data_IF_585427066333
#
_entry.id   IF_585427066333
#
_cell.length_a   1.000
_cell.length_b   1.000
_cell.length_c   1.000
_cell.angle_alpha   90.00
_cell.angle_beta   90.00
_cell.angle_gamma   90.00
#
_symmetry.space_group_name_H-M   'P 1'
#
loop_
_entity.id
_entity.type
_entity.pdbx_description
1 polymer ?
#
# COMPACT_ATOMS: atom_id res chain seq x y z
N UNK A 1 0.96 11.53 12.26
CA UNK A 1 1.20 10.43 10.94
C UNK A 1 2.58 9.96 10.79
N UNK A 2 3.89 10.62 11.73
CA UNK A 2 4.84 10.00 11.75
C UNK A 2 4.94 8.31 12.75
N UNK A 3 4.42 8.65 13.82
CA UNK A 3 4.07 7.40 14.70
C UNK A 3 3.79 5.95 13.68
N UNK A 4 2.09 6.55 12.86
CA UNK A 4 1.75 5.57 12.09
C UNK A 4 2.17 5.13 10.97
N UNK A 5 3.33 5.76 10.14
CA UNK A 5 3.93 5.18 9.15
C UNK A 5 4.84 4.33 9.76
N UNK A 6 5.62 4.54 10.42
CA UNK A 6 6.63 4.00 11.46
C UNK A 6 6.32 2.88 11.72
N UNK A 7 4.54 2.42 12.53
CA UNK A 7 4.10 1.27 12.72
C UNK A 7 3.78 0.60 11.78
N UNK A 8 3.34 0.86 10.81
CA UNK A 8 3.40 0.63 9.20
C UNK A 8 4.43 -0.33 8.41
N UNK A 9 5.45 0.73 8.75
CA UNK A 9 7.28 -0.14 8.73
C UNK A 9 7.19 -1.01 8.96
N UNK A 10 7.16 -1.21 10.69
CA UNK A 10 7.64 -2.15 11.28
C UNK A 10 6.65 -3.44 10.71
N UNK A 11 5.89 -3.78 10.57
CA UNK A 11 4.66 -4.40 10.23
C UNK A 11 5.61 -4.89 8.93
N UNK A 12 5.99 -4.19 8.23
CA UNK A 12 6.46 -4.57 6.57
C UNK A 12 7.69 -5.38 6.67
N UNK A 13 8.85 -4.71 7.54
CA UNK A 13 9.80 -5.66 8.40
C UNK A 13 9.48 -7.40 8.52
N UNK A 14 8.62 -7.48 9.68
CA UNK A 14 8.17 -8.18 9.98
C UNK A 14 7.93 -9.30 9.17
N UNK A 15 6.80 -9.05 7.80
CA UNK A 15 6.23 -9.82 6.97
C UNK A 15 7.54 -10.22 5.61
N UNK A 16 7.92 -9.28 5.63
CA UNK A 16 9.50 -9.55 4.65
C UNK A 16 10.69 -10.65 5.69
N UNK A 17 10.65 -10.86 6.98
CA UNK A 17 11.62 -10.82 7.64
C UNK A 17 10.99 -12.77 7.95
N UNK A 18 9.66 -12.71 8.03
CA UNK A 18 8.82 -13.54 8.16
C UNK A 18 8.92 -14.79 6.67
N UNK A 19 8.82 -14.09 5.55
CA UNK A 19 8.49 -14.34 4.27
C UNK A 19 9.42 -14.79 3.41
N UNK A 20 10.29 -13.70 3.79
CA UNK A 20 11.32 -13.29 2.61
C UNK A 20 10.79 -13.21 1.37
N UNK A 21 11.26 -12.79 0.18
CA UNK A 21 10.84 -12.50 -1.29
C UNK A 21 10.94 -14.21 -2.02
N UNK A 22 9.90 -13.83 -2.90
CA UNK A 22 9.43 -15.07 -4.12
C UNK A 22 7.86 -15.29 -3.86
N UNK A 23 6.90 -14.76 -3.27
CA UNK A 23 5.49 -15.17 -3.24
C UNK A 23 4.95 -13.92 -4.00
N UNK A 24 3.80 -14.51 -4.35
CA UNK A 24 3.03 -13.41 -5.05
C UNK A 24 2.50 -12.41 -4.32
N UNK A 25 2.16 -11.23 -4.97
CA UNK A 25 1.66 -10.03 -3.90
C UNK A 25 0.55 -10.34 -3.20
N UNK A 26 -0.57 -11.17 -3.04
CA UNK A 26 -1.80 -11.62 -2.72
C UNK A 26 -1.23 -12.10 -1.37
N UNK A 27 -0.06 -12.98 -0.95
CA UNK A 27 0.33 -13.74 -0.11
C UNK A 27 0.96 -12.40 0.67
N UNK A 28 1.58 -11.52 0.30
CA UNK A 28 2.36 -10.44 1.10
C UNK A 28 0.90 -9.63 1.63
N UNK A 29 -0.02 -9.32 1.10
CA UNK A 29 -1.06 -8.96 1.46
C UNK A 29 -1.81 -9.37 2.67
N UNK A 30 -1.87 -10.76 2.38
CA UNK A 30 -2.50 -11.51 3.56
C UNK A 30 -2.01 -11.05 4.80
N UNK A 31 -0.37 -11.57 4.49
CA UNK A 31 0.10 -11.44 5.74
C UNK A 31 0.78 -9.96 6.34
N UNK A 32 0.57 -9.01 5.57
CA UNK A 32 0.34 -7.18 6.06
C UNK A 32 -1.16 -7.37 7.07
N UNK A 33 -1.87 -7.82 6.39
CA UNK A 33 -3.35 -7.60 7.23
C UNK A 33 -3.24 -8.48 8.30
N UNK A 34 -2.70 -9.56 8.74
CA UNK A 34 -2.25 -10.17 9.85
C UNK A 34 -1.22 -9.22 10.66
N UNK A 35 -0.11 -8.63 10.10
CA UNK A 35 0.47 -8.09 11.05
C UNK A 35 0.24 -6.61 11.71
N UNK A 36 -0.75 -5.88 10.61
CA UNK A 36 -1.08 -4.60 10.97
C UNK A 36 -2.36 -5.16 12.13
N UNK A 37 -3.19 -5.75 11.81
CA UNK A 37 -4.22 -6.18 13.02
C UNK A 37 -3.85 -6.49 14.37
N UNK A 38 -2.71 -7.37 14.25
CA UNK A 38 -2.16 -7.87 15.70
C UNK A 38 -1.35 -6.23 16.10
N UNK A 39 -0.97 -5.32 15.69
CA UNK A 39 -0.49 -4.48 16.05
C UNK A 39 -1.70 -3.30 16.54
N UNK A 40 -3.06 -3.43 16.27
CA UNK A 40 -4.17 -3.05 17.16
C UNK A 40 -4.69 -1.88 15.54
N UNK A 41 -4.14 -2.14 14.40
CA UNK A 41 -4.15 -0.89 13.40
C UNK A 41 -5.76 -1.33 12.80
N UNK A 42 -6.67 -0.82 12.80
CA UNK A 42 -7.82 -0.72 12.04
C UNK A 42 -7.31 -1.14 10.38
N UNK A 43 -8.13 -1.78 9.34
CA UNK A 43 -7.61 -1.57 7.67
C UNK A 43 -8.58 -2.03 6.80
N UNK A 44 -8.44 -1.55 5.84
CA UNK A 44 -9.75 -1.92 4.77
C UNK A 44 -8.56 -2.54 4.12
N UNK A 45 -9.29 -3.86 3.37
CA UNK A 45 -8.30 -4.46 2.49
C UNK A 45 -8.88 -4.47 0.83
N UNK A 46 -8.43 -4.22 0.06
CA UNK A 46 -9.01 -4.43 -1.66
C UNK A 46 -10.04 -3.38 -1.87
N UNK A 47 -9.85 -1.78 -0.85
CA UNK A 47 -10.67 -1.31 -1.30
C UNK A 47 -11.19 -0.71 -2.41
N UNK A 48 -12.46 -0.67 -3.07
CA UNK A 48 -12.57 -0.19 -4.47
C UNK A 48 -12.50 1.40 -4.54
N UNK A 49 -12.15 2.49 -5.30
CA UNK A 49 -12.48 3.38 -5.21
C UNK A 49 -12.79 3.90 -6.70
N UNK A 50 -14.17 5.05 -6.84
CA UNK A 50 -14.34 5.64 -8.08
C UNK A 50 -13.55 6.44 -8.65
N UNK A 51 -13.56 6.29 -9.68
CA UNK A 51 -13.18 7.44 -10.75
C UNK A 51 -14.07 8.30 -11.48
N UNK A 52 -13.97 9.88 -11.36
CA UNK A 52 -15.31 10.35 -12.07
C UNK A 52 -14.15 11.34 -12.60
N UNK A 53 -14.48 11.28 -13.99
CA UNK A 53 -14.32 12.47 -14.79
C UNK A 53 -15.80 13.31 -15.74
N UNK A 54 -15.60 14.71 -15.27
CA UNK A 54 -17.00 15.68 -14.98
C UNK A 54 -18.25 14.89 -14.68
N UNK A 55 -18.32 14.23 -13.80
CA UNK A 55 -19.20 13.87 -12.73
C UNK A 55 -19.84 12.54 -13.43
N UNK A 56 -18.58 12.19 -14.10
CA UNK A 56 -19.20 10.55 -14.51
C UNK A 56 -18.17 9.20 -14.34
N UNK A 57 -19.01 8.76 -14.02
CA UNK A 57 -18.12 7.39 -13.20
C UNK A 57 -16.80 6.95 -14.83
N UNK A 58 -15.98 6.93 -15.08
CA UNK A 58 -14.85 6.49 -15.81
C UNK A 58 -13.99 5.08 -15.27
N UNK A 59 -14.58 4.73 -14.09
CA UNK A 59 -13.20 3.52 -13.97
C UNK A 59 -13.45 3.94 -12.39
N UNK A 60 -12.53 2.70 -12.05
CA UNK A 60 -12.33 1.95 -10.45
C UNK A 60 -11.32 1.34 -10.34
N UNK A 61 -10.18 2.00 -8.69
CA UNK A 61 -9.43 1.29 -8.56
C UNK A 61 -9.37 0.49 -7.08
N UNK A 62 -8.88 -0.74 -7.33
CA UNK A 62 -8.79 -1.09 -5.97
C UNK A 62 -7.40 -1.23 -5.46
N UNK A 63 -7.32 -1.01 -4.09
CA UNK A 63 -6.45 0.06 -3.41
C UNK A 63 -5.91 -1.31 -2.66
N UNK A 64 -4.40 -2.03 -2.76
CA UNK A 64 -4.34 -2.73 -1.80
C UNK A 64 -4.65 -2.92 0.05
N UNK A 65 -4.11 -1.93 0.14
CA UNK A 65 -4.85 -1.62 2.32
C UNK A 65 -4.72 -0.30 2.23
N UNK A 66 -5.79 0.09 3.16
CA UNK A 66 -6.02 1.48 4.11
C UNK A 66 -5.56 1.50 5.42
N UNK A 67 -4.99 1.67 5.87
CA UNK A 67 -4.68 1.45 7.62
C UNK A 67 -5.01 3.25 8.47
N UNK A 68 -5.96 2.76 8.88
CA UNK A 68 -6.14 4.03 9.78
C UNK A 68 -6.98 4.75 9.05
N UNK A 69 -7.66 4.55 8.43
CA UNK A 69 -8.16 5.59 7.05
C UNK A 69 -7.73 6.30 6.34
N UNK A 70 -6.30 6.36 6.26
CA UNK A 70 -5.33 7.54 6.57
C UNK A 70 -4.16 7.21 5.27
N UNK A 71 -3.32 6.21 5.41
CA UNK A 71 -2.33 5.45 4.89
C UNK A 71 -2.52 4.44 3.89
N UNK A 72 -2.65 4.88 2.60
CA UNK A 72 -2.57 3.80 1.30
C UNK A 72 -1.26 3.06 1.51
N UNK A 73 -1.27 1.52 1.53
CA UNK A 73 -0.38 0.54 1.42
C UNK A 73 -0.40 0.07 0.46
N UNK A 74 1.04 0.11 -0.87
CA UNK A 74 0.44 -0.40 -1.72
C UNK A 74 1.70 -1.80 -2.02
N UNK A 75 1.33 -2.92 -2.20
CA UNK A 75 2.66 -4.23 -2.31
C UNK A 75 2.41 -4.37 -3.66
N UNK A 76 3.88 -4.31 -3.52
CA UNK A 76 4.13 -5.15 -5.32
C UNK A 76 5.62 -5.86 -4.60
N UNK A 77 5.88 -7.03 -6.16
CA UNK A 77 6.72 -7.97 -5.81
C UNK A 77 7.47 -8.14 -7.23
N UNK A 78 7.91 -7.05 -7.73
CA UNK A 78 8.31 -6.91 -9.34
C UNK A 78 10.14 -6.55 -8.88
N UNK A 79 10.66 -6.81 -9.92
CA UNK A 79 12.23 -6.64 -10.20
C UNK A 79 12.56 -4.85 -9.60
N UNK A 80 11.91 -4.66 -9.81
CA UNK A 80 12.26 -2.64 -9.83
C UNK A 80 10.97 -2.09 -9.70
N UNK A 81 11.00 -0.93 -8.95
CA UNK A 81 9.58 -0.47 -9.00
C UNK A 81 9.85 0.66 -9.87
N UNK A 82 8.88 1.36 -10.86
CA UNK A 82 9.31 1.63 -12.09
C UNK A 82 8.13 3.62 -11.64
N UNK A 83 8.10 4.27 -12.23
CA UNK A 83 7.81 5.82 -12.20
C UNK A 83 6.15 4.95 -12.37
N UNK A 84 5.41 4.29 -13.16
CA UNK A 84 4.03 3.87 -13.29
C UNK A 84 3.54 2.78 -12.01
N UNK A 85 4.21 2.70 -11.57
CA UNK A 85 4.11 2.06 -10.01
C UNK A 85 3.80 3.32 -9.29
N UNK A 86 4.59 4.69 -8.98
CA UNK A 86 4.30 5.66 -8.35
C UNK A 86 2.86 6.83 -8.78
N UNK A 87 3.44 6.83 -10.27
CA UNK A 87 2.02 7.18 -10.78
C UNK A 87 0.84 6.84 -10.39
N UNK A 88 0.62 5.36 -10.16
CA UNK A 88 -0.63 4.59 -9.89
C UNK A 88 -1.17 5.04 -8.12
N UNK A 89 -0.18 4.86 -7.46
CA UNK A 89 0.06 5.46 -6.39
C UNK A 89 -0.57 6.89 -5.96
N UNK A 90 0.21 8.16 -6.74
CA UNK A 90 -0.64 9.01 -6.71
C UNK A 90 -1.92 9.36 -6.89
N UNK A 91 -2.32 8.36 -7.86
CA UNK A 91 -3.58 8.68 -8.55
C UNK A 91 -4.64 8.20 -7.71
N UNK A 92 -4.16 6.74 -6.72
CA UNK A 92 -4.90 6.47 -5.92
C UNK A 92 -5.20 7.56 -4.84
N UNK A 93 -4.26 8.24 -3.94
CA UNK A 93 -3.94 9.55 -3.32
C UNK A 93 -5.21 10.61 -3.54
N UNK A 94 -5.19 10.88 -4.98
CA UNK A 94 -5.99 11.58 -5.53
C UNK A 94 -7.35 11.46 -5.41
N UNK A 95 -7.67 10.03 -6.12
CA UNK A 95 -9.13 9.52 -5.72
C UNK A 95 -9.89 9.46 -4.31
N UNK A 96 -8.55 9.13 -3.53
CA UNK A 96 -9.29 8.58 -1.89
C UNK A 96 -9.23 10.10 -1.44
N UNK A 97 -8.85 11.09 -2.03
CA UNK A 97 -8.43 12.32 -1.03
C UNK A 97 -7.64 12.14 0.23
N UNK A 98 -6.58 11.24 0.06
CA UNK A 98 -5.98 11.25 0.86
C UNK A 98 -4.23 11.71 0.62
N UNK A 99 -3.75 12.18 1.98
CA UNK A 99 -2.34 12.56 1.45
C UNK A 99 -0.85 11.76 2.34
N UNK A 100 -1.08 10.59 2.65
CA UNK A 100 -0.10 9.76 2.80
C UNK A 100 -0.03 7.92 2.26
N UNK A 101 0.71 7.58 1.46
CA UNK A 101 0.96 6.48 1.06
C UNK A 101 2.30 5.92 1.28
N UNK A 102 2.40 4.37 1.14
CA UNK A 102 3.64 4.26 1.56
C UNK A 102 3.38 2.77 0.16
N UNK A 103 4.66 2.45 -0.87
CA UNK A 103 4.65 1.96 -2.09
C UNK A 103 5.48 1.17 -1.43
N UNK A 104 5.62 -0.28 -1.49
CA UNK A 104 6.56 -1.36 -0.36
C UNK A 104 6.46 -2.41 -1.56
N UNK A 105 8.14 -2.91 -2.09
CA UNK A 105 8.67 -3.62 -2.50
C UNK A 105 9.13 -4.81 -2.07
N UNK A 106 8.61 -5.86 -1.95
CA UNK A 106 9.10 -7.30 -1.04
C UNK A 106 10.17 -8.42 -1.91
N UNK A 107 10.05 -8.07 -3.18
CA UNK A 107 10.96 -8.67 -4.23
C UNK A 107 12.32 -8.72 -3.78
N UNK A 108 13.10 -7.91 -3.41
CA UNK A 108 14.55 -7.89 -3.06
C UNK A 108 14.57 -9.01 -1.74
N UNK A 109 16.30 -8.92 -1.16
CA UNK A 109 16.23 -9.31 -0.02
C UNK A 109 16.11 -8.55 1.18
N UNK A 110 16.07 -6.61 1.07
CA UNK A 110 15.47 -6.12 2.03
C UNK A 110 14.46 -6.01 1.13
N UNK A 111 13.31 -5.18 2.43
CA UNK A 111 11.90 -4.85 2.17
C UNK A 111 12.61 -3.58 1.76
N UNK A 112 11.94 -2.96 0.55
CA UNK A 112 12.02 -1.75 0.21
C UNK A 112 10.79 -1.09 0.26
N UNK A 113 10.46 -0.04 1.02
CA UNK A 113 9.45 1.23 0.81
C UNK A 113 9.67 2.46 0.70
N UNK A 114 8.75 2.90 0.10
CA UNK A 114 8.45 4.82 -0.56
C UNK A 114 7.61 5.34 -0.04
N UNK A 115 7.59 6.05 0.48
CA UNK A 115 7.09 7.45 0.94
C UNK A 115 6.53 7.82 -0.23
N UNK A 116 5.06 8.61 -0.40
CA UNK A 116 4.30 8.57 -1.68
C UNK A 116 3.57 9.98 -1.26
N UNK A 117 3.72 11.19 -1.84
CA UNK A 117 2.51 12.26 -1.99
C UNK A 117 1.75 12.22 -2.66
N UNK A 118 0.79 13.72 -2.93
CA UNK A 118 -0.16 13.60 -3.82
C UNK A 118 0.80 14.32 -5.14
N UNK A 119 0.03 14.13 -6.15
CA UNK A 119 0.47 15.16 -7.26
C UNK A 119 0.53 16.72 -6.95
#
# INVERSE_FOLDING_TARGET
>A
MVDLTRRIIGCVIRVHQGLGPGFLENIYRRAMAIELRRAGLSIEVEREVVIYYQGDEVGRHRMDLIVEGQVIVELKAVDALSKSHYAQVRSYLKAARLQYALLVNFAEQRADFRRVSPP
#
